data_IF_607087615907
#
_entry.id   IF_607087615907
#
_cell.length_a   1.000
_cell.length_b   1.000
_cell.length_c   1.000
_cell.angle_alpha   90.00
_cell.angle_beta   90.00
_cell.angle_gamma   90.00
#
_symmetry.space_group_name_H-M   'P 1'
#
loop_
_entity.id
_entity.type
_entity.pdbx_description
1 polymer ?
#
# COMPACT_ATOMS: atom_id res chain seq x y z
N UNK A 1 -5.50 -16.73 -37.07
CA UNK A 1 -5.43 -17.46 -36.20
C UNK A 1 -6.27 -16.30 -35.33
N UNK A 2 -7.38 -17.41 -34.66
CA UNK A 2 -8.36 -16.50 -33.36
C UNK A 2 -7.37 -16.65 -32.24
N UNK A 3 -6.96 -15.57 -31.06
CA UNK A 3 -7.28 -15.99 -29.84
C UNK A 3 -7.72 -17.15 -29.14
N UNK A 4 -7.64 -18.12 -28.33
CA UNK A 4 -8.40 -18.80 -27.64
C UNK A 4 -9.27 -17.91 -26.86
N UNK A 5 -10.05 -18.58 -26.05
CA UNK A 5 -11.12 -17.45 -24.90
C UNK A 5 -10.29 -17.69 -23.67
N UNK A 6 -9.12 -16.70 -23.21
CA UNK A 6 -8.81 -16.76 -22.40
C UNK A 6 -9.83 -16.47 -21.24
N UNK A 7 -9.80 -17.53 -19.96
CA UNK A 7 -10.63 -18.04 -18.93
C UNK A 7 -10.87 -16.57 -18.12
N UNK A 8 -11.87 -15.68 -18.53
CA UNK A 8 -12.11 -13.79 -17.81
C UNK A 8 -12.30 -14.54 -16.43
N UNK A 9 -11.46 -14.75 -15.46
CA UNK A 9 -11.14 -14.33 -14.33
C UNK A 9 -11.39 -13.23 -13.78
N UNK A 10 -12.53 -13.28 -13.60
CA UNK A 10 -13.27 -12.10 -13.08
C UNK A 10 -12.80 -11.42 -11.07
N UNK A 11 -12.13 -10.92 -11.63
CA UNK A 11 -10.94 -10.44 -10.29
C UNK A 11 -11.65 -8.50 -9.98
N UNK A 12 -11.63 -8.64 -9.60
CA UNK A 12 -12.40 -7.67 -8.45
C UNK A 12 -11.70 -6.89 -8.13
N UNK A 13 -11.19 -5.18 -8.27
CA UNK A 13 -10.40 -4.07 -8.03
C UNK A 13 -10.93 -3.35 -7.00
N UNK A 14 -10.47 -3.02 -6.46
CA UNK A 14 -10.61 -1.71 -5.40
C UNK A 14 -9.72 -1.09 -4.82
N UNK A 15 -10.44 0.18 -5.04
CA UNK A 15 -9.27 1.46 -4.37
C UNK A 15 -9.60 1.70 -3.02
N UNK A 16 -8.65 1.92 -2.67
CA UNK A 16 -8.66 1.59 -0.70
C UNK A 16 -7.38 2.76 -0.48
N UNK A 17 -8.03 3.81 0.67
CA UNK A 17 -7.35 4.74 1.61
C UNK A 17 -6.96 4.33 2.80
N UNK A 18 -6.12 4.28 3.77
CA UNK A 18 -6.09 3.95 5.09
C UNK A 18 -5.11 5.09 5.44
N UNK A 19 -5.59 5.71 6.93
CA UNK A 19 -4.51 5.85 7.43
C UNK A 19 -4.05 5.82 8.58
N UNK A 20 -2.76 5.53 9.29
CA UNK A 20 -2.04 4.86 10.18
C UNK A 20 -1.94 5.74 11.20
N UNK A 21 -1.97 5.09 12.72
CA UNK A 21 -1.72 5.42 13.63
C UNK A 21 -0.69 5.03 14.48
N UNK A 22 0.75 5.56 14.72
CA UNK A 22 1.17 6.74 15.22
C UNK A 22 1.63 7.38 13.35
N UNK A 23 1.96 8.44 13.45
CA UNK A 23 2.26 9.34 12.20
C UNK A 23 1.31 10.00 11.22
N UNK A 24 0.31 9.15 11.24
CA UNK A 24 -0.75 9.92 10.02
C UNK A 24 -0.78 9.58 8.70
N UNK A 25 -0.24 8.37 8.77
CA UNK A 25 0.10 8.62 7.11
C UNK A 25 -0.90 8.11 6.40
N UNK A 26 -1.00 8.73 5.30
CA UNK A 26 -2.60 8.43 4.17
C UNK A 26 -1.72 7.76 3.16
N UNK A 27 -2.44 6.37 3.43
CA UNK A 27 -1.54 5.58 1.88
C UNK A 27 -2.90 4.98 1.03
N UNK A 28 -3.03 5.31 -0.27
CA UNK A 28 -3.30 4.94 -1.38
C UNK A 28 -3.20 3.09 -2.12
N UNK A 29 -3.44 2.44 -1.79
CA UNK A 29 -3.34 1.30 -2.96
C UNK A 29 -4.71 0.46 -3.31
N UNK A 30 -4.26 -0.18 -5.10
CA UNK A 30 -5.33 -1.19 -5.51
C UNK A 30 -5.03 -2.11 -4.86
N UNK A 31 -6.09 -2.85 -4.69
CA UNK A 31 -6.35 -4.06 -4.15
C UNK A 31 -7.06 -4.99 -4.94
N UNK A 32 -6.67 -6.10 -5.64
CA UNK A 32 -6.96 -7.12 -6.28
C UNK A 32 -8.15 -8.18 -5.44
N UNK A 33 -9.07 -8.50 -5.37
CA UNK A 33 -9.70 -9.81 -4.90
C UNK A 33 -9.98 -10.59 -5.94
N UNK A 34 -9.12 -11.87 -6.26
CA UNK A 34 -9.49 -13.39 -6.67
C UNK A 34 -10.84 -13.81 -6.39
N UNK A 35 -11.02 -14.74 -7.17
CA UNK A 35 -12.53 -15.67 -7.36
C UNK A 35 -12.45 -16.79 -5.99
N UNK A 36 -11.44 -16.89 -5.46
CA UNK A 36 -11.47 -17.54 -4.09
C UNK A 36 -11.53 -16.72 -2.70
N UNK A 37 -11.59 -15.40 -2.75
CA UNK A 37 -11.74 -14.75 -1.82
C UNK A 37 -10.64 -14.39 -1.17
N UNK A 38 -9.03 -14.26 -1.82
CA UNK A 38 -8.10 -13.92 -1.61
C UNK A 38 -7.69 -12.18 -2.32
N UNK A 39 -7.52 -11.73 -1.29
CA UNK A 39 -6.84 -10.09 -1.58
C UNK A 39 -5.74 -10.04 -1.68
N UNK A 40 -5.17 -9.09 -2.87
CA UNK A 40 -3.77 -9.19 -3.01
C UNK A 40 -3.42 -7.63 -3.53
N UNK A 41 -2.38 -6.87 -2.92
CA UNK A 41 -1.97 -5.63 -3.21
C UNK A 41 -1.45 -5.85 -4.52
N UNK A 42 -2.26 -4.54 -5.61
CA UNK A 42 -1.86 -4.51 -7.32
C UNK A 42 -1.12 -3.85 -7.44
N UNK A 43 -0.17 -4.02 -7.71
CA UNK A 43 0.94 -2.70 -7.81
C UNK A 43 1.56 -1.94 -6.42
N UNK A 44 1.77 -0.30 -6.64
CA UNK A 44 2.58 -0.07 -5.32
C UNK A 44 1.63 0.47 -4.25
N UNK A 45 2.16 0.66 -3.18
CA UNK A 45 1.81 1.65 -2.03
C UNK A 45 1.72 2.62 -2.27
N UNK A 46 1.29 3.99 -1.96
CA UNK A 46 1.51 5.35 -2.31
C UNK A 46 1.31 5.87 -1.38
N UNK A 47 2.55 6.95 -0.39
CA UNK A 47 2.06 7.53 0.75
C UNK A 47 1.65 8.95 -0.12
N UNK A 48 0.44 9.74 0.53
CA UNK A 48 -0.12 10.48 -0.03
C UNK A 48 0.22 11.74 0.31
N UNK A 49 0.66 12.05 1.87
CA UNK A 49 1.32 12.91 2.65
C UNK A 49 2.76 12.89 3.20
N UNK A 50 3.29 14.01 3.56
CA UNK A 50 4.44 13.78 3.43
C UNK A 50 4.82 13.28 5.05
N UNK A 51 5.71 12.30 4.78
CA UNK A 51 6.46 11.86 6.24
C UNK A 51 7.71 12.62 7.04
N UNK A 52 8.46 13.78 6.18
CA UNK A 52 9.02 14.27 6.41
C UNK A 52 10.63 13.85 7.85
N UNK A 53 10.28 13.92 9.12
CA UNK A 53 11.76 13.38 9.62
C UNK A 53 10.83 12.25 10.71
N UNK A 54 9.83 12.38 10.59
CA UNK A 54 8.79 10.50 11.24
C UNK A 54 9.80 9.63 10.96
N UNK A 55 10.25 8.97 9.80
CA UNK A 55 11.23 8.12 9.50
C UNK A 55 12.88 8.29 9.49
N UNK A 56 13.10 9.26 10.46
CA UNK A 56 14.71 9.77 10.43
C UNK A 56 15.81 8.58 10.82
N UNK A 57 15.31 7.40 11.61
CA UNK A 57 15.74 6.21 11.82
C UNK A 57 16.23 5.20 10.90
N UNK A 58 15.71 5.39 9.51
CA UNK A 58 15.62 4.50 8.62
C UNK A 58 16.73 4.84 7.60
N UNK A 59 17.62 3.64 7.43
CA UNK A 59 18.40 3.68 6.75
C UNK A 59 18.18 3.63 4.77
N UNK A 60 16.73 2.91 4.75
CA UNK A 60 16.63 2.44 3.62
C UNK A 60 16.13 2.78 2.57
N UNK A 61 15.70 3.33 1.47
CA UNK A 61 15.07 4.17 1.11
C UNK A 61 13.44 4.19 0.67
N UNK A 62 13.38 2.36 0.19
CA UNK A 62 12.26 2.05 0.34
C UNK A 62 11.99 1.96 0.66
N UNK A 63 11.64 1.98 2.36
CA UNK A 63 10.68 1.59 3.24
C UNK A 63 10.65 2.82 3.92
N UNK A 64 11.38 3.83 3.82
CA UNK A 64 11.31 5.18 4.26
C UNK A 64 9.80 5.79 4.64
N UNK A 65 8.93 5.54 3.37
CA UNK A 65 7.47 6.03 3.49
C UNK A 65 6.54 5.46 4.02
N UNK A 66 6.92 3.95 4.93
CA UNK A 66 5.88 2.98 5.74
C UNK A 66 6.32 3.44 6.79
N UNK A 67 7.76 3.78 7.30
CA UNK A 67 8.07 3.47 8.50
C UNK A 67 7.91 4.82 9.87
N UNK A 68 7.60 4.67 10.67
CA UNK A 68 7.83 6.16 11.63
C UNK A 68 8.35 5.17 12.77
N UNK A 69 9.33 6.43 13.60
CA UNK A 69 10.32 6.30 14.46
C UNK A 69 9.70 6.28 15.79
N UNK A 70 9.68 5.10 16.32
CA UNK A 70 9.42 5.05 18.13
C UNK A 70 9.57 6.42 19.19
N UNK A 71 11.05 6.72 18.63
CA UNK A 71 11.11 8.03 19.73
C UNK A 71 10.46 9.06 19.11
N UNK A 72 9.83 9.36 18.66
CA UNK A 72 8.89 10.38 18.11
C UNK A 72 7.85 10.02 19.33
N UNK A 73 7.43 9.22 19.72
CA UNK A 73 5.77 8.96 20.57
C UNK A 73 6.32 9.39 22.10
N UNK A 74 7.62 9.81 22.56
CA UNK A 74 8.29 10.70 24.00
C UNK A 74 7.82 11.82 23.86
N UNK A 75 7.06 12.73 23.13
CA UNK A 75 6.89 14.61 23.55
C UNK A 75 5.78 15.02 23.53
#
# INVERSE_FOLDING_TARGET
>A
MSPSPTNRISTRLFEITIMTYPGLGVFEASVSKDIRGKYKVSGAISRTNLYGKQSHCVKEATIRLFCYCKDLEEN
#
